data_IF_748049180070
#
_entry.id   IF_748049180070
#
_cell.length_a   1.000
_cell.length_b   1.000
_cell.length_c   1.000
_cell.angle_alpha   90.00
_cell.angle_beta   90.00
_cell.angle_gamma   90.00
#
_symmetry.space_group_name_H-M   'P 1'
#
loop_
_entity.id
_entity.type
_entity.pdbx_description
1 polymer ?
#
# COMPACT_ATOMS: atom_id res chain seq x y z
N UNK A 1 0.12 41.23 -1.34
CA UNK A 1 1.51 40.54 -2.09
C UNK A 1 0.83 39.07 -2.00
N UNK A 2 0.35 38.62 -2.96
CA UNK A 2 0.14 37.02 -3.30
C UNK A 2 1.09 36.20 -3.68
N UNK A 3 0.83 35.12 -2.52
CA UNK A 3 2.67 33.95 -2.85
C UNK A 3 1.55 33.09 -3.67
N UNK A 4 1.53 32.85 -4.50
CA UNK A 4 0.96 31.83 -5.16
C UNK A 4 1.73 30.60 -5.25
N UNK A 5 1.04 29.92 -3.81
CA UNK A 5 2.62 28.54 -3.88
C UNK A 5 2.21 27.53 -4.78
N UNK A 6 2.35 27.85 -6.00
CA UNK A 6 2.28 26.80 -6.98
C UNK A 6 3.10 25.49 -6.80
N UNK A 7 2.98 24.97 -5.63
CA UNK A 7 3.83 23.28 -5.41
C UNK A 7 3.39 22.62 -6.20
N UNK A 8 4.08 21.99 -7.61
CA UNK A 8 3.86 20.72 -8.06
C UNK A 8 3.91 19.97 -7.20
N UNK A 9 2.39 19.24 -7.06
CA UNK A 9 2.37 17.69 -6.48
C UNK A 9 3.42 17.12 -6.83
N UNK A 10 4.60 16.85 -6.05
CA UNK A 10 5.91 15.82 -6.19
C UNK A 10 5.15 14.45 -6.78
N UNK A 11 5.46 14.23 -8.05
CA UNK A 11 4.93 12.92 -8.38
C UNK A 11 5.71 11.86 -7.66
N UNK A 12 4.72 10.94 -7.38
CA UNK A 12 5.46 9.98 -6.17
C UNK A 12 6.12 8.75 -7.30
N UNK A 13 7.50 8.70 -6.84
CA UNK A 13 8.32 7.43 -7.82
C UNK A 13 8.71 6.25 -7.36
N UNK A 14 8.43 5.05 -7.65
CA UNK A 14 9.43 4.42 -6.29
C UNK A 14 9.83 3.52 -7.42
N UNK A 15 10.67 2.33 -7.08
CA UNK A 15 11.14 0.99 -7.96
C UNK A 15 10.18 0.03 -7.74
N UNK A 16 9.91 -0.43 -8.75
CA UNK A 16 8.98 -1.41 -8.78
C UNK A 16 9.73 -2.75 -9.68
N UNK A 17 9.64 -4.10 -9.12
CA UNK A 17 10.51 -4.75 -9.29
C UNK A 17 8.91 -6.09 -10.24
N UNK A 18 8.79 -6.74 -11.48
CA UNK A 18 7.52 -6.98 -12.22
C UNK A 18 8.47 -8.44 -12.86
N UNK A 19 7.64 -9.61 -12.78
CA UNK A 19 8.03 -10.52 -13.15
C UNK A 19 8.07 -10.90 -14.49
N UNK A 20 8.73 -10.90 -15.45
CA UNK A 20 9.26 -11.25 -16.79
C UNK A 20 7.69 -11.65 -17.67
N UNK A 21 6.98 -12.54 -17.04
CA UNK A 21 5.78 -13.05 -17.38
C UNK A 21 5.10 -12.24 -17.48
N UNK A 22 5.02 -10.98 -17.16
CA UNK A 22 3.91 -9.89 -17.23
C UNK A 22 4.41 -8.83 -17.88
N UNK A 23 5.68 -9.02 -18.90
CA UNK A 23 6.14 -7.83 -19.61
C UNK A 23 5.25 -7.56 -20.85
N UNK A 24 4.11 -7.88 -21.71
CA UNK A 24 3.48 -8.04 -22.58
C UNK A 24 2.14 -7.70 -21.38
N UNK A 25 2.01 -7.66 -20.60
CA UNK A 25 0.87 -7.11 -19.77
C UNK A 25 0.16 -5.61 -19.55
N UNK A 26 -1.09 -4.69 -19.74
CA UNK A 26 -1.23 -3.96 -19.92
C UNK A 26 -0.94 -3.36 -18.66
N UNK A 27 -1.35 -4.38 -17.27
CA UNK A 27 -0.89 -3.76 -15.94
C UNK A 27 0.71 -3.05 -15.96
N UNK A 28 1.70 -3.78 -17.10
CA UNK A 28 2.83 -3.05 -16.94
C UNK A 28 3.32 -2.38 -17.23
N UNK A 29 2.78 -2.11 -18.41
CA UNK A 29 3.21 -0.50 -19.47
C UNK A 29 2.47 0.69 -18.89
N UNK A 30 1.63 0.09 -18.16
CA UNK A 30 0.54 1.32 -17.74
C UNK A 30 1.36 1.74 -15.95
N UNK A 31 1.79 0.77 -15.34
CA UNK A 31 2.99 1.16 -14.40
C UNK A 31 4.20 1.47 -14.89
N UNK A 32 4.57 2.03 -16.27
CA UNK A 32 5.94 2.57 -16.74
C UNK A 32 5.82 3.69 -16.94
N UNK A 33 3.79 3.87 -17.71
CA UNK A 33 3.46 5.24 -17.98
C UNK A 33 3.79 5.85 -16.81
N UNK A 34 3.61 5.54 -15.53
CA UNK A 34 3.50 6.41 -14.52
C UNK A 34 4.80 7.04 -14.05
N UNK A 35 5.92 7.10 -14.50
CA UNK A 35 7.28 7.70 -14.44
C UNK A 35 7.89 7.01 -13.41
N UNK A 36 7.53 5.30 -12.47
CA UNK A 36 7.74 4.73 -11.90
C UNK A 36 8.79 3.78 -12.84
N UNK A 37 9.96 3.57 -11.70
CA UNK A 37 11.12 2.73 -12.04
C UNK A 37 10.64 1.39 -12.25
N UNK A 38 10.88 0.69 -12.91
CA UNK A 38 10.37 -0.75 -13.40
C UNK A 38 11.55 -1.57 -13.65
N UNK A 39 11.44 -2.53 -13.12
CA UNK A 39 12.61 -3.28 -13.75
C UNK A 39 11.92 -4.89 -13.41
N UNK A 40 12.27 -5.16 -14.68
CA UNK A 40 11.79 -7.31 -14.61
C UNK A 40 12.97 -7.92 -14.12
N UNK A 41 12.14 -8.98 -13.65
CA UNK A 41 13.06 -10.66 -13.14
C UNK A 41 12.61 -11.73 -13.36
N UNK A 42 13.45 -12.26 -13.91
CA UNK A 42 12.55 -13.79 -14.05
C UNK A 42 12.90 -14.71 -12.48
N UNK A 43 13.61 -13.94 -11.23
CA UNK A 43 13.99 -14.59 -10.21
C UNK A 43 12.45 -14.90 -9.15
N UNK A 44 11.16 -14.06 -9.81
CA UNK A 44 10.51 -13.40 -8.77
C UNK A 44 9.15 -14.30 -9.14
N UNK A 45 8.40 -15.19 -8.59
CA UNK A 45 7.31 -15.53 -8.99
C UNK A 45 6.17 -15.10 -9.84
N UNK A 46 5.87 -15.83 -11.14
CA UNK A 46 5.09 -15.67 -12.37
C UNK A 46 3.54 -14.05 -11.90
N UNK A 47 3.12 -13.47 -12.17
CA UNK A 47 2.18 -12.77 -12.34
C UNK A 47 3.02 -11.71 -10.71
N UNK A 48 3.96 -11.67 -10.05
CA UNK A 48 4.18 -10.54 -9.25
C UNK A 48 4.54 -9.55 -9.74
N UNK A 49 4.34 -8.66 -8.82
CA UNK A 49 4.61 -7.24 -8.73
C UNK A 49 4.85 -6.69 -7.31
N UNK A 50 6.29 -6.67 -7.21
CA UNK A 50 6.94 -6.45 -5.84
C UNK A 50 7.23 -4.64 -5.94
N UNK A 51 6.85 -3.62 -4.80
CA UNK A 51 7.09 -2.27 -4.69
C UNK A 51 8.31 -2.15 -3.66
N UNK A 52 9.56 -2.47 -4.03
CA UNK A 52 10.66 -2.41 -3.34
C UNK A 52 10.98 -1.70 -1.47
N UNK A 53 10.63 -0.43 -2.04
CA UNK A 53 10.40 0.66 -0.84
C UNK A 53 9.66 0.29 -0.25
N UNK A 54 8.47 0.16 -0.72
CA UNK A 54 6.99 -0.14 0.12
C UNK A 54 7.19 -1.32 0.80
N UNK A 55 8.16 -2.80 0.40
CA UNK A 55 8.24 -3.89 1.02
C UNK A 55 7.10 -4.65 0.68
N UNK A 56 5.95 -3.72 -0.05
CA UNK A 56 4.92 -4.78 -0.51
C UNK A 56 5.01 -5.42 -1.98
N UNK A 57 4.45 -6.64 -2.15
CA UNK A 57 3.96 -6.99 -3.16
C UNK A 57 2.64 -7.70 -3.05
N UNK A 58 2.61 -7.95 -4.61
CA UNK A 58 1.18 -8.44 -5.43
C UNK A 58 1.43 -9.59 -6.17
N UNK A 59 0.65 -10.28 -5.52
CA UNK A 59 0.43 -11.78 -7.17
C UNK A 59 -0.85 -11.27 -8.29
N UNK A 60 -0.72 -11.04 -9.30
CA UNK A 60 -1.87 -10.84 -10.02
C UNK A 60 -2.17 -12.07 -10.74
N UNK A 61 -3.95 -12.45 -10.51
CA UNK A 61 -4.07 -13.93 -10.84
C UNK A 61 -5.71 -13.02 -11.64
N UNK A 62 -5.94 -14.01 -12.68
CA UNK A 62 -7.26 -14.27 -13.61
C UNK A 62 -8.19 -14.69 -12.89
N UNK A 63 -9.27 -14.72 -12.38
CA UNK A 63 -10.48 -15.76 -12.02
C UNK A 63 -10.75 -17.02 -13.23
N UNK A 64 -10.74 -16.47 -13.95
CA UNK A 64 -10.95 -17.17 -15.53
C UNK A 64 -9.62 -18.03 -15.67
N UNK A 65 -8.11 -17.78 -15.64
CA UNK A 65 -7.01 -18.41 -15.22
C UNK A 65 -7.50 -19.44 -14.30
N UNK A 66 -7.87 -19.31 -12.83
CA UNK A 66 -8.38 -19.93 -11.85
C UNK A 66 -8.97 -20.96 -11.88
N UNK A 67 -9.92 -20.73 -13.09
CA UNK A 67 -10.79 -21.62 -12.98
C UNK A 67 -10.70 -22.80 -13.78
N UNK A 68 -9.36 -22.42 -15.03
CA UNK A 68 -8.92 -23.55 -15.83
C UNK A 68 -8.16 -24.08 -15.47
N UNK A 69 -7.41 -23.81 -14.40
CA UNK A 69 -6.19 -24.34 -13.85
C UNK A 69 -7.02 -25.44 -12.57
N UNK A 70 -6.53 -26.27 -12.17
CA UNK A 70 -6.19 -27.52 -11.65
C UNK A 70 -6.48 -26.53 -9.95
N UNK A 71 -7.01 -26.82 -9.17
CA UNK A 71 -7.49 -26.10 -7.77
C UNK A 71 -6.12 -26.06 -7.01
N UNK A 72 -5.54 -27.03 -6.91
CA UNK A 72 -3.56 -27.63 -6.01
C UNK A 72 -2.58 -26.73 -6.53
N UNK A 73 -2.74 -26.49 -7.80
CA UNK A 73 -2.08 -25.96 -8.40
C UNK A 73 -1.69 -24.53 -8.09
N UNK A 74 -2.84 -23.31 -8.41
CA UNK A 74 -3.32 -21.99 -8.24
C UNK A 74 -2.95 -22.06 -6.30
N UNK A 75 -3.34 -22.81 -5.66
CA UNK A 75 -2.93 -22.56 -4.12
C UNK A 75 -2.04 -22.81 -4.03
N UNK A 76 -1.05 -23.97 -4.24
CA UNK A 76 0.31 -23.92 -4.08
C UNK A 76 0.90 -22.31 -4.19
N UNK A 77 0.83 -21.91 -5.62
CA UNK A 77 1.53 -20.99 -6.63
C UNK A 77 1.24 -19.63 -4.89
N UNK A 78 0.07 -19.52 -4.64
CA UNK A 78 -0.51 -18.50 -3.82
C UNK A 78 0.63 -18.67 -2.59
N UNK A 79 0.22 -20.14 -2.05
CA UNK A 79 1.06 -20.71 -0.62
C UNK A 79 2.78 -19.78 -0.72
N UNK A 80 3.79 -20.78 -1.69
CA UNK A 80 4.83 -20.20 -2.23
C UNK A 80 5.08 -18.09 -1.64
N UNK A 81 4.16 -17.52 -2.48
CA UNK A 81 3.81 -16.31 -3.02
C UNK A 81 3.84 -15.42 -1.56
N UNK A 82 2.92 -16.18 -0.26
CA UNK A 82 2.56 -15.54 0.88
C UNK A 82 3.81 -15.93 2.04
N UNK A 83 4.73 -17.03 1.57
CA UNK A 83 5.43 -17.38 2.43
C UNK A 83 7.09 -17.00 2.53
N UNK A 84 7.34 -16.19 0.94
CA UNK A 84 8.46 -15.38 0.57
C UNK A 84 8.11 -13.77 0.83
N UNK A 85 6.99 -13.32 1.28
CA UNK A 85 6.54 -11.80 0.91
C UNK A 85 5.81 -11.65 2.77
N UNK A 86 6.02 -10.62 3.46
CA UNK A 86 5.39 -10.41 4.68
C UNK A 86 4.42 -9.68 4.65
N UNK A 87 4.20 -8.85 3.43
CA UNK A 87 2.86 -8.00 3.08
C UNK A 87 2.93 -8.40 1.32
N UNK A 88 2.00 -9.77 1.54
CA UNK A 88 1.50 -9.59 0.44
C UNK A 88 -0.20 -9.73 -0.21
N UNK A 89 -0.15 -9.28 -0.96
CA UNK A 89 -1.90 -8.95 -1.57
C UNK A 89 -2.05 -9.96 -2.83
N UNK A 90 -3.00 -10.73 -2.94
CA UNK A 90 -3.67 -11.49 -4.09
C UNK A 90 -4.22 -10.00 -4.53
N UNK A 91 -4.25 -10.00 -6.19
CA UNK A 91 -5.01 -9.31 -6.67
C UNK A 91 -5.59 -10.20 -8.02
N UNK A 92 -6.81 -10.20 -7.16
CA UNK A 92 -7.98 -11.16 -8.33
C UNK A 92 -8.37 -10.43 -9.13
N UNK A 93 -8.69 -10.31 -10.67
CA UNK A 93 -9.14 -10.03 -11.96
C UNK A 93 -10.32 -10.54 -12.02
N UNK A 94 -11.62 -9.57 -12.47
CA UNK A 94 -12.38 -10.72 -13.37
C UNK A 94 -13.35 -9.48 -13.46
N UNK A 95 -13.72 -9.84 -14.73
CA UNK A 95 -14.58 -8.78 -15.43
C UNK A 95 -16.30 -8.73 -14.75
N UNK A 96 -16.65 -9.44 -14.23
CA UNK A 96 -18.31 -8.93 -13.19
C UNK A 96 -18.55 -9.29 -11.48
N UNK A 97 -17.22 -10.30 -11.08
CA UNK A 97 -17.57 -10.76 -9.58
C UNK A 97 -18.43 -11.10 -9.82
N UNK A 98 -19.22 -11.97 -10.24
CA UNK A 98 -20.42 -13.44 -10.41
C UNK A 98 -20.36 -14.36 -9.18
N UNK A 99 -21.14 -14.63 -8.96
CA UNK A 99 -21.62 -15.84 -7.78
C UNK A 99 -20.50 -16.87 -8.29
N UNK A 100 -19.54 -17.56 -9.02
CA UNK A 100 -18.64 -18.11 -9.12
C UNK A 100 -17.28 -17.62 -8.87
N UNK A 101 -17.24 -16.15 -8.85
CA UNK A 101 -15.89 -15.71 -8.59
C UNK A 101 -16.01 -15.70 -7.24
N UNK A 102 -16.95 -15.07 -6.66
CA UNK A 102 -17.44 -14.79 -5.29
C UNK A 102 -17.16 -15.86 -4.53
N UNK A 103 -17.65 -17.10 -4.95
CA UNK A 103 -16.95 -18.72 -4.45
C UNK A 103 -15.98 -19.06 -4.54
N UNK A 104 -14.87 -18.75 -5.28
CA UNK A 104 -13.83 -19.15 -5.31
C UNK A 104 -13.02 -18.25 -4.72
N UNK A 105 -13.01 -16.73 -4.60
CA UNK A 105 -12.76 -16.00 -3.50
C UNK A 105 -12.83 -16.55 -2.33
N UNK A 106 -13.90 -16.86 -2.09
CA UNK A 106 -14.42 -17.73 -0.75
C UNK A 106 -13.54 -18.59 -0.49
N UNK A 107 -13.25 -19.77 -1.67
CA UNK A 107 -12.58 -21.08 -1.15
C UNK A 107 -11.17 -20.79 -0.93
N UNK A 108 -10.64 -19.39 -1.26
CA UNK A 108 -9.21 -18.91 -1.48
C UNK A 108 -9.07 -18.37 0.25
N UNK A 109 -10.02 -17.74 0.51
CA UNK A 109 -9.93 -16.92 1.90
C UNK A 109 -10.25 -17.87 3.05
N UNK A 110 -10.75 -19.49 2.94
CA UNK A 110 -11.21 -20.46 3.57
C UNK A 110 -9.81 -20.82 3.94
N UNK A 111 -8.85 -21.09 2.41
CA UNK A 111 -7.98 -22.39 2.74
C UNK A 111 -6.63 -21.43 3.31
N UNK A 112 -6.83 -20.04 3.16
CA UNK A 112 -5.67 -19.36 3.84
C UNK A 112 -5.93 -18.42 5.22
N UNK A 113 -7.30 -18.81 5.67
CA UNK A 113 -7.81 -18.09 7.34
C UNK A 113 -6.53 -18.62 7.77
N UNK A 114 -6.41 -17.31 8.67
CA UNK A 114 -4.91 -17.08 9.34
C UNK A 114 -3.84 -16.60 9.00
N UNK A 115 -3.52 -16.78 7.97
CA UNK A 115 -1.98 -16.64 6.78
C UNK A 115 -2.42 -14.86 6.87
N UNK A 116 -1.29 -14.41 5.98
CA UNK A 116 -0.99 -13.03 5.59
C UNK A 116 -1.57 -12.76 4.81
N UNK A 117 -2.13 -13.66 3.98
CA UNK A 117 -3.63 -13.25 2.84
C UNK A 117 -4.21 -12.16 2.58
N UNK A 118 -3.76 -10.80 1.77
CA UNK A 118 -5.03 -10.04 1.50
C UNK A 118 -5.38 -10.09 0.24
N UNK A 119 -6.69 -10.65 0.03
CA UNK A 119 -7.38 -10.58 -1.19
C UNK A 119 -7.55 -9.18 -1.90
N UNK A 120 -7.40 -8.76 -2.80
CA UNK A 120 -8.12 -7.39 -3.87
C UNK A 120 -8.96 -7.66 -4.52
N UNK A 121 -10.38 -7.92 -5.09
CA UNK A 121 -10.66 -7.98 -6.06
C UNK A 121 -10.73 -6.62 -6.78
N UNK A 122 -10.69 -6.70 -8.06
CA UNK A 122 -10.48 -6.11 -9.28
C UNK A 122 -11.04 -6.29 -10.70
N UNK A 123 -12.01 -5.17 -11.21
CA UNK A 123 -12.48 -5.32 -12.55
C UNK A 123 -12.16 -5.06 -13.58
N UNK A 124 -11.00 -3.96 -13.09
CA UNK A 124 -10.32 -3.15 -14.33
C UNK A 124 -8.51 -2.96 -13.96
N UNK A 125 -7.93 -3.41 -15.06
CA UNK A 125 -6.22 -2.75 -14.79
C UNK A 125 -5.76 -1.70 -14.44
N UNK A 126 -6.95 -0.42 -14.57
CA UNK A 126 -7.02 0.76 -13.88
C UNK A 126 -6.75 1.04 -12.36
N UNK A 127 -8.10 0.52 -11.67
CA UNK A 127 -8.70 0.05 -10.75
C UNK A 127 -7.48 -0.41 -10.08
N UNK A 128 -6.96 -1.77 -10.47
CA UNK A 128 -5.47 -2.63 -10.28
C UNK A 128 -4.30 -1.59 -9.86
N UNK A 129 -3.93 -1.29 -11.06
CA UNK A 129 -3.09 -0.13 -10.46
C UNK A 129 -3.32 0.87 -9.49
N UNK A 130 -4.06 1.37 -9.27
CA UNK A 130 -4.51 3.00 -8.42
C UNK A 130 -4.37 2.26 -6.84
N UNK A 131 -5.18 0.63 -6.99
CA UNK A 131 -5.10 0.05 -5.21
C UNK A 131 -3.38 -0.60 -5.21
N UNK A 132 -3.03 -0.75 -6.28
CA UNK A 132 -1.66 -1.18 -6.19
C UNK A 132 -0.66 -0.02 -5.25
N UNK A 133 -0.67 0.83 -6.18
CA UNK A 133 -0.20 1.93 -5.99
C UNK A 133 0.00 2.93 -4.47
N UNK A 134 -1.91 2.69 -4.40
CA UNK A 134 -2.04 3.59 -3.20
C UNK A 134 -1.56 2.78 -1.97
N UNK A 135 -1.91 1.34 -2.00
CA UNK A 135 -1.27 0.39 -1.21
C UNK A 135 -0.12 0.97 -0.59
N UNK A 136 0.71 0.83 -1.55
CA UNK A 136 2.40 1.12 -1.91
C UNK A 136 2.95 2.10 -1.36
N UNK A 137 1.88 3.03 -1.81
CA UNK A 137 2.79 4.75 -1.61
C UNK A 137 2.14 4.64 0.49
N UNK A 138 0.81 4.24 0.82
CA UNK A 138 0.55 4.56 2.02
C UNK A 138 1.66 4.03 3.18
N UNK A 139 2.25 2.26 2.55
CA UNK A 139 2.98 1.85 3.66
C UNK A 139 4.24 2.30 3.44
N UNK A 140 4.86 3.18 2.85
CA UNK A 140 6.31 3.26 2.12
C UNK A 140 6.62 4.19 3.47
N UNK A 141 7.65 3.67 3.88
CA UNK A 141 8.44 4.38 5.47
C UNK A 141 8.46 5.72 5.25
N UNK A 142 8.92 6.60 3.96
CA UNK A 142 9.17 8.07 3.42
C UNK A 142 7.32 8.42 3.71
N UNK A 143 7.06 7.94 2.78
CA UNK A 143 5.29 8.47 3.22
C UNK A 143 4.90 8.36 4.59
N UNK A 144 4.75 7.30 5.58
CA UNK A 144 4.52 7.35 6.43
C UNK A 144 5.24 8.51 7.64
N UNK A 145 6.62 8.65 7.56
CA UNK A 145 7.30 9.42 8.41
C UNK A 145 7.36 11.17 8.11
N UNK A 146 6.76 11.41 6.72
CA UNK A 146 6.71 12.70 6.17
C UNK A 146 5.08 13.36 7.01
N UNK A 147 4.16 12.27 6.98
CA UNK A 147 2.77 11.99 7.71
C UNK A 147 3.16 12.49 9.21
N UNK A 148 4.52 11.89 10.08
CA UNK A 148 4.13 11.53 11.11
C UNK A 148 4.82 12.95 11.48
N UNK A 149 6.03 13.81 10.68
CA UNK A 149 6.39 14.62 10.62
C UNK A 149 5.50 15.89 11.08
N UNK A 150 4.84 16.08 9.81
CA UNK A 150 3.35 16.90 9.88
C UNK A 150 2.77 17.36 10.90
N UNK A 151 1.75 15.87 11.48
CA UNK A 151 1.25 15.90 13.03
C UNK A 151 2.34 15.91 14.33
N UNK A 152 3.39 16.12 13.80
CA UNK A 152 4.49 16.01 15.08
C UNK A 152 4.40 17.52 15.54
N UNK A 153 4.95 18.27 14.17
CA UNK A 153 4.94 19.83 13.92
C UNK A 153 3.96 20.40 14.12
N UNK A 154 2.47 20.13 13.75
CA UNK A 154 1.52 20.40 13.62
C UNK A 154 1.22 20.68 15.26
N UNK A 155 1.33 19.31 16.37
CA UNK A 155 1.01 19.41 17.51
C UNK A 155 1.86 20.23 18.44
N UNK A 156 3.00 20.30 18.05
CA UNK A 156 4.02 21.19 18.57
C UNK A 156 3.62 22.85 18.31
N UNK A 157 2.76 23.41 17.29
CA UNK A 157 2.67 24.68 16.78
C UNK A 157 0.88 24.77 17.83
N UNK A 158 0.63 23.66 17.67
CA UNK A 158 -0.72 24.04 18.34
C UNK A 158 -0.55 24.48 20.03
N UNK A 159 0.21 23.54 20.49
CA UNK A 159 0.92 23.62 22.29
C UNK A 159 1.42 25.03 22.11
N UNK A 160 2.62 25.45 21.82
CA UNK A 160 3.40 26.54 21.22
C UNK A 160 2.02 28.15 21.69
N UNK A 161 1.42 27.64 20.64
CA UNK A 161 0.52 28.90 19.94
C UNK A 161 -1.09 28.55 20.83
N UNK A 162 -1.01 27.42 22.18
CA UNK A 162 -2.06 27.25 23.04
C UNK A 162 -2.50 28.39 24.16
N UNK A 163 -3.83 29.36 24.10
CA UNK A 163 -3.73 30.17 25.10
C UNK A 163 -3.35 29.41 26.48
N UNK A 164 -4.54 28.53 26.63
CA UNK A 164 -4.51 27.44 27.71
C UNK A 164 -3.60 26.89 28.09
N UNK A 165 -2.58 26.41 27.02
CA UNK A 165 -1.29 26.01 27.67
C UNK A 165 -0.59 27.22 28.12
N UNK A 166 -0.65 27.93 27.96
CA UNK A 166 0.35 29.17 28.23
C UNK A 166 -0.64 29.62 29.32
N UNK A 167 -1.42 29.25 30.36
CA UNK A 167 -2.22 29.91 31.25
C UNK A 167 -1.52 28.78 32.13
N UNK A 168 -1.51 27.69 31.87
CA UNK A 168 -1.56 26.82 32.35
C UNK A 168 -0.11 26.00 33.13
N UNK A 169 0.45 26.78 32.14
CA UNK A 169 2.35 26.97 32.12
C UNK A 169 2.51 28.31 33.46
N UNK A 170 2.01 29.25 33.77
CA UNK A 170 1.80 30.52 34.47
C UNK A 170 1.36 29.76 36.06
N UNK A 171 0.21 29.13 35.85
CA UNK A 171 -0.30 28.39 36.68
C UNK A 171 0.62 27.64 37.83
N UNK A 172 1.50 26.64 37.17
CA UNK A 172 1.91 26.00 37.40
C UNK A 172 4.00 26.72 37.89
N UNK A 173 4.09 27.83 37.19
CA UNK A 173 5.33 28.39 37.88
C UNK A 173 5.26 29.17 38.72
N UNK A 174 3.53 29.64 38.75
CA UNK A 174 3.27 30.39 40.31
C UNK A 174 2.90 30.03 41.56
N UNK A 175 2.67 28.35 41.63
CA UNK A 175 2.97 27.28 42.79
C UNK A 175 4.37 27.30 42.90
N UNK A 176 5.22 27.64 42.48
CA UNK A 176 6.81 27.54 43.02
C UNK A 176 6.92 29.09 44.15
N UNK A 177 6.30 29.88 43.78
CA UNK A 177 6.34 31.10 44.97
C UNK A 177 5.78 31.13 46.36
N UNK A 178 5.53 30.36 47.00
CA UNK A 178 4.98 30.19 48.40
C UNK A 178 6.34 29.92 49.21
N UNK A 179 7.04 30.93 49.32
CA UNK A 179 7.94 31.13 50.45
C UNK A 179 7.05 31.16 51.75
N UNK A 180 7.57 30.60 52.74
CA UNK A 180 6.61 31.05 54.44
C UNK A 180 7.58 32.01 54.76
N UNK A 181 6.89 33.00 55.07
CA UNK A 181 7.17 33.87 56.48
C UNK A 181 6.47 33.48 57.17
#
# INVERSE_FOLDING_TARGET
MAESDGKEKVKWTTTIIISSSLKNCEVATALENRSHKVRYSNSVKNGSIIFSLSGVAFLLMDAKECFMSTEEVFLAEIEKFINLHQNSFLVLSAALHGPQEWKLMFRIQQRFLGSNLRILPVHNTINAINLMCTIAKVTSKAYIDSICYRMITTKAHIIEKSPVWKTLQKIKLGSDSFNPN
#
